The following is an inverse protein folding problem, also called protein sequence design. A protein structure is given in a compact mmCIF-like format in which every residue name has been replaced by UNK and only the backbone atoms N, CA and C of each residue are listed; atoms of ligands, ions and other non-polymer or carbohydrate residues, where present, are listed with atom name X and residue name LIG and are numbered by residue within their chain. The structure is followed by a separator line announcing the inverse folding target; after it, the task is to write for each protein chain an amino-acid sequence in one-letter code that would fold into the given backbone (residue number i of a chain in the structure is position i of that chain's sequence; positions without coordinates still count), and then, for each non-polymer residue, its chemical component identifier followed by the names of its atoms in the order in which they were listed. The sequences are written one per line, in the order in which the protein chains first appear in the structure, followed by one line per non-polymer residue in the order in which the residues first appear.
data_IF_314207931661
#
_entry.id   IF_314207931661
#
_cell.length_a   1.000
_cell.length_b   1.000
_cell.length_c   1.000
_cell.angle_alpha   90.00
_cell.angle_beta   90.00
_cell.angle_gamma   90.00
#
_symmetry.space_group_name_H-M   'P 1'
#
loop_
_entity.id
_entity.type
_entity.pdbx_description
1 polymer ?
#
# COMPACT_ATOMS: atom_id res chain seq x y z
N UNK A 1 -3.78 -19.62 -5.72
CA UNK A 1 -4.01 -18.41 -5.87
C UNK A 1 -3.53 -17.06 -5.05
N UNK A 2 -2.43 -16.37 -5.67
CA UNK A 2 -1.70 -15.69 -4.91
C UNK A 2 -3.08 -14.58 -3.87
N UNK A 3 -2.65 -13.86 -3.03
CA UNK A 3 -3.07 -12.71 -1.81
C UNK A 3 -3.00 -11.96 -2.51
N UNK A 4 -3.86 -10.54 -2.84
CA UNK A 4 -3.87 -9.56 -3.58
C UNK A 4 -3.92 -8.13 -2.78
N UNK A 5 -3.05 -7.72 -2.64
CA UNK A 5 -3.43 -6.23 -1.58
C UNK A 5 -3.21 -5.41 -3.04
N UNK A 6 -4.17 -3.97 -2.69
CA UNK A 6 -4.07 -2.86 -3.72
C UNK A 6 -3.89 -2.03 -2.59
N UNK A 7 -2.73 -1.31 -2.84
CA UNK A 7 -2.92 0.08 -2.47
C UNK A 7 -2.79 1.71 -2.67
N UNK A 8 -4.12 1.81 -2.71
CA UNK A 8 -4.58 2.83 -3.62
C UNK A 8 -4.85 4.48 -2.65
N UNK A 9 -4.77 5.47 -3.19
CA UNK A 9 -5.34 6.75 -2.96
C UNK A 9 -5.14 7.64 -4.31
N UNK A 10 -5.69 8.64 -4.63
CA UNK A 10 -6.11 9.35 -5.56
C UNK A 10 -5.05 10.61 -5.26
N UNK A 11 -4.76 10.95 -4.13
CA UNK A 11 -3.93 12.06 -3.88
C UNK A 11 -2.35 11.89 -3.91
N UNK A 12 -1.48 12.15 -4.39
CA UNK A 12 -0.01 12.34 -4.99
C UNK A 12 0.66 12.57 -3.31
N UNK A 13 1.39 12.04 -3.62
CA UNK A 13 2.61 12.02 -2.17
C UNK A 13 1.50 11.69 -0.52
N UNK A 14 0.80 10.87 -1.04
CA UNK A 14 -0.03 10.02 0.60
C UNK A 14 0.83 8.82 1.24
N UNK A 15 1.73 8.22 0.65
CA UNK A 15 2.80 7.35 0.80
C UNK A 15 2.11 6.04 0.64
N UNK A 16 1.44 5.53 -0.93
CA UNK A 16 1.75 4.34 -1.54
C UNK A 16 2.85 3.86 -1.57
N UNK A 17 3.55 4.32 -1.92
CA UNK A 17 5.16 3.88 -2.82
C UNK A 17 5.49 3.17 -1.44
N UNK A 18 5.52 4.11 -0.42
CA UNK A 18 6.23 4.16 1.04
C UNK A 18 5.54 2.80 1.64
N UNK A 19 4.08 2.42 1.16
CA UNK A 19 3.45 1.42 2.43
C UNK A 19 3.59 -0.14 1.61
N UNK A 20 3.50 0.16 -0.10
CA UNK A 20 3.83 -1.02 -0.74
C UNK A 20 5.42 -1.53 -1.07
N UNK A 21 6.18 -0.59 -1.19
CA UNK A 21 7.48 -1.33 -1.19
C UNK A 21 8.01 -1.94 0.30
N UNK A 22 7.75 -1.22 1.18
CA UNK A 22 7.79 -2.00 2.80
C UNK A 22 7.13 -3.12 2.94
N UNK A 23 5.97 -3.39 2.63
CA UNK A 23 5.02 -4.40 2.56
C UNK A 23 5.65 -5.70 2.19
N UNK A 24 5.86 -5.16 0.21
CA UNK A 24 6.31 -5.68 -0.50
C UNK A 24 7.77 -7.06 0.21
N UNK A 25 8.46 -5.74 0.19
CA UNK A 25 9.95 -6.46 1.01
C UNK A 25 9.80 -6.87 2.20
N UNK A 26 9.32 -7.13 3.20
CA UNK A 26 8.89 -7.66 4.49
C UNK A 26 8.36 -8.66 3.88
N UNK A 27 7.34 -8.84 3.54
CA UNK A 27 6.06 -10.12 2.48
C UNK A 27 7.34 -11.31 1.80
N UNK A 28 7.98 -10.98 1.00
CA UNK A 28 9.32 -11.38 0.25
C UNK A 28 10.56 -12.41 1.28
N UNK A 29 9.97 -11.79 2.47
CA UNK A 29 11.33 -12.52 3.31
C UNK A 29 10.75 -13.61 3.66
N UNK A 30 9.91 -14.30 3.61
CA UNK A 30 9.46 -15.32 3.60
C UNK A 30 8.31 -16.24 2.38
N UNK A 31 8.31 -15.51 1.51
CA UNK A 31 6.86 -15.98 0.57
C UNK A 31 7.18 -15.41 -0.84
N UNK A 32 7.00 -16.09 -1.75
CA UNK A 32 7.39 -15.74 -3.09
C UNK A 32 5.88 -14.25 -3.44
N UNK A 33 6.59 -13.04 -3.27
CA UNK A 33 6.11 -11.90 -3.55
C UNK A 33 5.90 -11.15 -4.75
N UNK A 34 4.75 -10.30 -5.42
CA UNK A 34 5.29 -9.85 -6.64
C UNK A 34 4.87 -8.22 -6.37
N UNK A 35 5.50 -6.82 -6.43
CA UNK A 35 5.18 -5.79 -6.40
C UNK A 35 5.20 -5.53 -8.33
N UNK A 36 3.51 -4.73 -8.08
CA UNK A 36 3.25 -4.14 -9.61
C UNK A 36 2.98 -2.57 -9.16
N UNK A 37 4.04 -2.05 -10.05
CA UNK A 37 4.03 -1.07 -9.90
C UNK A 37 3.20 -0.11 -11.37
N UNK A 38 1.62 0.42 -10.72
CA UNK A 38 0.94 0.90 -11.73
C UNK A 38 0.83 2.73 -11.93
N UNK A 39 1.69 3.44 -11.26
CA UNK A 39 2.13 4.55 -10.90
C UNK A 39 3.64 5.01 -12.51
N UNK A 40 2.89 4.45 -13.57
CA UNK A 40 3.72 5.03 -14.76
C UNK A 40 3.39 6.40 -15.37
N UNK A 41 4.35 7.34 -15.14
CA UNK A 41 5.74 6.78 -15.77
C UNK A 41 6.48 7.36 -14.88
N UNK A 42 6.11 7.29 -13.63
CA UNK A 42 6.55 8.23 -12.04
C UNK A 42 7.12 7.25 -11.80
N UNK A 43 7.14 5.34 -11.82
CA UNK A 43 7.64 4.17 -11.23
C UNK A 43 8.32 4.35 -9.82
N UNK A 44 7.78 4.91 -8.99
CA UNK A 44 8.49 5.02 -7.65
C UNK A 44 8.98 3.49 -7.21
N UNK A 45 8.07 2.68 -7.33
CA UNK A 45 8.44 1.23 -6.59
C UNK A 45 9.03 0.61 -7.53
N UNK A 46 9.09 0.67 -8.96
CA UNK A 46 9.68 0.09 -9.90
C UNK A 46 11.23 0.48 -9.59
N UNK A 47 11.67 1.73 -9.53
CA UNK A 47 12.91 2.36 -8.97
C UNK A 47 13.41 1.76 -8.10
N UNK A 48 12.49 1.50 -6.79
CA UNK A 48 13.17 1.02 -6.03
C UNK A 48 13.44 -0.19 -5.77
N UNK A 49 13.11 -0.96 -6.54
CA UNK A 49 13.34 -2.32 -6.91
C UNK A 49 14.57 -2.68 -7.62
N UNK A 50 14.66 -1.62 -8.84
CA UNK A 50 15.90 -2.07 -9.64
C UNK A 50 16.91 -1.37 -8.49
N UNK A 51 17.23 -0.60 -7.81
CA UNK A 51 18.10 -0.26 -6.66
C UNK A 51 18.10 -1.49 -5.98
N UNK A 52 17.69 -2.01 -5.30
CA UNK A 52 17.36 -3.28 -4.66
C UNK A 52 17.80 -5.00 -5.38
N UNK A 53 17.97 -4.51 -6.65
CA UNK A 53 18.05 -5.39 -7.12
C UNK A 53 19.37 -4.97 -7.64
N UNK A 54 20.15 -4.29 -7.95
CA UNK A 54 21.54 -3.80 -7.91
C UNK A 54 22.42 -4.18 -7.22
N UNK A 55 21.97 -3.79 -5.83
CA UNK A 55 22.01 -4.29 -4.56
C UNK A 55 22.03 -5.59 -4.10
N UNK A 56 21.84 -6.71 -4.77
CA UNK A 56 21.78 -8.27 -4.56
C UNK A 56 20.81 -8.90 -3.79
N UNK A 57 19.78 -7.62 -3.32
CA UNK A 57 18.31 -8.01 -2.30
C UNK A 57 17.32 -8.20 -2.58
N UNK A 58 16.81 -8.67 -3.79
CA UNK A 58 15.95 -9.15 -4.36
C UNK A 58 15.00 -10.13 -3.84
N UNK A 59 15.92 -11.74 -3.51
CA UNK A 59 15.43 -12.74 -2.86
C UNK A 59 14.23 -12.85 -3.59
N UNK A 60 13.11 -13.29 -2.68
CA UNK A 60 11.86 -13.89 -3.53
C UNK A 60 10.71 -12.66 -3.87
N UNK A 61 11.66 -11.40 -4.01
CA UNK A 61 10.69 -10.37 -4.41
C UNK A 61 10.67 -10.49 -5.94
N UNK A 62 9.90 -9.84 -6.59
CA UNK A 62 9.85 -9.30 -8.12
C UNK A 62 8.95 -8.64 -8.25
N UNK A 63 9.56 -7.41 -9.17
CA UNK A 63 8.63 -6.28 -9.63
C UNK A 63 8.33 -6.49 -11.07
N UNK A 64 7.09 -6.03 -11.15
CA UNK A 64 6.84 -5.42 -12.90
C UNK A 64 6.20 -4.36 -12.52
N UNK A 65 5.21 -3.57 -14.14
CA UNK A 65 4.66 -2.70 -14.18
C UNK A 65 3.78 -2.63 -14.76
N UNK A 66 2.24 -2.09 -14.72
CA UNK A 66 1.43 -2.12 -15.24
C UNK A 66 1.10 -0.55 -16.08
N UNK A 67 0.30 -0.11 -17.17
CA UNK A 67 0.26 1.51 -17.41
C UNK A 67 -1.28 1.33 -17.68
N UNK A 68 -2.17 0.49 -17.60
CA UNK A 68 -3.36 0.17 -17.98
C UNK A 68 -4.26 -0.89 -17.25
N UNK A 69 -5.50 -1.04 -17.12
CA UNK A 69 -6.31 -2.17 -16.48
C UNK A 69 -6.38 -3.48 -17.05
N UNK A 70 -5.86 -3.26 -18.25
CA UNK A 70 -5.26 -4.71 -19.02
C UNK A 70 -4.29 -5.52 -18.86
N UNK A 71 -3.19 -4.71 -19.11
CA UNK A 71 -1.70 -5.02 -18.82
C UNK A 71 -1.39 -5.57 -17.17
N UNK A 72 -2.65 -4.55 -15.99
CA UNK A 72 -2.63 -5.13 -14.43
C UNK A 72 -3.76 -6.58 -14.55
N UNK A 73 -4.42 -6.72 -15.27
CA UNK A 73 -4.95 -8.45 -15.20
C UNK A 73 -4.29 -9.36 -15.71
N UNK A 74 -3.04 -9.02 -17.09
CA UNK A 74 -2.65 -10.17 -17.59
C UNK A 74 -1.63 -10.31 -16.70
N UNK A 75 -0.92 -9.70 -16.11
CA UNK A 75 -0.20 -9.43 -15.70
C UNK A 75 -0.50 -9.58 -13.76
N UNK A 76 -1.80 -9.97 -13.06
CA UNK A 76 -1.79 -10.72 -11.97
C UNK A 76 -2.20 -11.97 -12.71
N UNK A 77 -2.74 -12.55 -13.92
CA UNK A 77 -2.44 -13.48 -14.42
C UNK A 77 -1.69 -14.66 -14.03
N UNK A 78 0.04 -13.56 -14.89
CA UNK A 78 0.72 -14.27 -14.95
C UNK A 78 1.31 -14.82 -13.46
N UNK A 79 1.72 -14.14 -12.42
CA UNK A 79 1.73 -14.37 -11.28
C UNK A 79 0.98 -15.38 -10.42
N UNK A 80 0.14 -15.94 -11.32
CA UNK A 80 -0.32 -16.99 -10.17
C UNK A 80 -0.20 -18.17 -9.46
N UNK A 81 1.38 -18.19 -9.43
CA UNK A 81 2.18 -18.79 -8.75
C UNK A 81 2.94 -18.71 -7.24
N UNK A 82 2.46 -17.05 -7.60
CA UNK A 82 3.06 -16.45 -5.91
C UNK A 82 1.90 -16.42 -4.91
N UNK A 83 2.71 -16.15 -4.19
CA UNK A 83 2.17 -16.47 -2.82
C UNK A 83 1.48 -14.76 -2.02
N UNK A 84 1.90 -13.86 -2.45
CA UNK A 84 1.53 -12.13 -2.19
C UNK A 84 1.54 -11.64 -3.94
N UNK A 85 0.55 -11.01 -4.14
CA UNK A 85 0.78 -9.91 -5.46
C UNK A 85 0.43 -8.25 -4.69
N UNK A 86 1.35 -7.57 -4.46
CA UNK A 86 0.93 -6.12 -3.86
C UNK A 86 1.17 -4.99 -4.88
N UNK A 87 -0.27 -4.26 -5.05
CA UNK A 87 -0.39 -3.76 -6.38
C UNK A 87 0.03 -2.10 -6.07
N UNK A 88 0.76 -1.49 -6.22
CA UNK A 88 1.13 0.28 -6.24
C UNK A 88 0.63 0.84 -7.51
N UNK A 89 -1.07 1.91 -6.63
CA UNK A 89 -1.93 2.64 -7.05
C UNK A 89 -1.73 3.53 -8.09
N UNK A 90 -1.57 4.06 -8.87
CA UNK A 90 -1.32 5.28 -9.45
C UNK A 90 -2.36 6.46 -8.71
N UNK A 91 -1.82 8.09 -8.87
CA UNK A 91 -2.69 9.21 -8.17
C UNK A 91 -3.51 9.30 -9.50
N UNK A 92 -4.85 9.33 -9.61
CA UNK A 92 -5.44 10.08 -10.41
C UNK A 92 -6.68 9.15 -11.45
N UNK A 93 -6.02 8.18 -11.64
CA UNK A 93 -6.48 7.31 -12.26
C UNK A 93 -7.39 6.20 -12.08
N UNK A 94 -8.48 7.22 -12.07
CA UNK A 94 -9.57 6.21 -11.86
C UNK A 94 -9.73 4.96 -12.14
N UNK A 95 -9.60 4.57 -14.25
CA UNK A 95 -9.60 2.98 -14.19
C UNK A 95 -8.82 2.29 -13.52
N UNK A 96 -7.76 2.28 -13.38
CA UNK A 96 -6.64 1.75 -13.06
C UNK A 96 -7.15 1.48 -11.10
N UNK A 97 -7.36 2.48 -10.97
CA UNK A 97 -7.83 2.46 -9.52
C UNK A 97 -9.06 1.20 -9.04
N UNK A 98 -9.81 1.22 -9.87
CA UNK A 98 -10.99 0.50 -10.05
C UNK A 98 -10.49 -0.88 -10.21
N UNK A 99 -9.51 -1.21 -10.98
CA UNK A 99 -9.30 -2.32 -11.85
C UNK A 99 -8.25 -3.10 -10.23
N UNK A 100 -7.43 -2.24 -9.81
CA UNK A 100 -6.81 -2.47 -7.83
C UNK A 100 -7.74 -2.86 -6.91
N UNK A 101 -9.05 -2.04 -7.06
CA UNK A 101 -10.22 -2.11 -6.04
C UNK A 101 -10.93 -3.83 -6.53
N UNK A 102 -11.25 -3.56 -7.81
CA UNK A 102 -11.71 -4.93 -7.95
C UNK A 102 -10.96 -6.68 -8.00
N UNK A 103 -9.52 -5.95 -8.21
CA UNK A 103 -8.41 -7.30 -8.08
C UNK A 103 -8.32 -7.59 -6.75
N UNK A 104 -8.42 -6.79 -6.13
CA UNK A 104 -7.70 -7.09 -4.35
C UNK A 104 -8.50 -7.78 -3.93
N UNK A 105 -7.69 -8.55 -2.81
CA UNK A 105 -8.32 -9.33 -1.80
C UNK A 105 -8.81 -8.36 -0.35
N UNK A 106 -8.02 -7.00 -0.44
CA UNK A 106 -7.67 -6.39 0.57
C UNK A 106 -6.99 -4.51 -0.07
N UNK A 107 -7.71 -4.23 -0.25
CA UNK A 107 -7.16 -2.78 -0.41
C UNK A 107 -6.43 -1.70 1.20
N UNK A 108 -5.41 -1.39 0.82
CA UNK A 108 -5.24 -0.29 1.98
C UNK A 108 -5.05 1.13 1.13
N UNK A 109 -5.47 1.88 1.87
CA UNK A 109 -5.59 3.47 1.49
C UNK A 109 -5.29 4.36 2.55
N UNK A 110 -3.70 4.47 2.26
CA UNK A 110 -3.05 5.20 2.80
C UNK A 110 -3.44 6.93 2.78
N UNK A 111 -3.31 7.65 4.20
CA UNK A 111 -3.77 8.99 4.35
C UNK A 111 -2.70 9.43 5.65
N UNK A 112 -2.42 10.50 4.89
CA UNK A 112 -1.56 11.58 5.43
C UNK A 112 -2.31 11.74 7.03
N UNK A 113 -1.43 12.34 8.48
CA UNK A 113 -2.35 12.83 9.13
C UNK A 113 -2.67 14.23 8.93
N UNK A 114 -3.64 14.91 8.51
CA UNK A 114 -3.78 15.99 7.94
C UNK A 114 -5.77 16.15 8.00
N UNK A 115 -6.24 17.12 7.69
CA UNK A 115 -7.18 17.30 7.81
C UNK A 115 -7.75 17.16 6.19
N UNK A 116 -7.10 17.82 5.56
CA UNK A 116 -6.44 17.73 3.89
C UNK A 116 -6.27 16.72 3.17
N UNK A 117 -5.88 16.05 4.14
CA UNK A 117 -5.51 14.54 3.42
C UNK A 117 -7.40 13.62 3.75
N UNK A 118 -7.60 13.92 4.72
CA UNK A 118 -8.99 13.19 4.52
C UNK A 118 -9.78 13.54 4.16
N UNK A 119 -10.39 15.00 3.46
CA UNK A 119 -10.57 15.37 2.73
C UNK A 119 -10.96 14.96 1.28
N UNK A 120 -9.29 15.04 0.76
CA UNK A 120 -9.15 14.48 -0.48
C UNK A 120 -8.85 12.91 -0.77
N UNK A 121 -9.49 12.49 0.61
CA UNK A 121 -9.62 10.82 -0.02
C UNK A 121 -11.43 10.54 0.07
N UNK A 122 -12.15 11.11 0.05
CA UNK A 122 -13.38 11.90 0.03
C UNK A 122 -13.46 10.85 -1.94
N UNK A 123 -12.95 11.94 -2.63
CA UNK A 123 -12.84 11.35 -3.97
C UNK A 123 -12.24 9.84 -4.63
N UNK A 124 -12.35 9.07 -3.95
CA UNK A 124 -11.26 7.79 -3.81
C UNK A 124 -12.38 6.73 -2.95
N UNK A 125 -13.48 7.29 -1.80
CA UNK A 125 -14.98 6.50 -1.59
C UNK A 125 -15.59 6.19 -2.35
N UNK A 126 -16.04 7.10 -3.64
CA UNK A 126 -17.02 7.53 -4.76
C UNK A 126 -16.45 6.10 -6.07
N UNK A 127 -15.15 6.23 -5.91
CA UNK A 127 -14.85 4.58 -6.77
C UNK A 127 -14.32 3.11 -5.99
N UNK A 128 -14.71 3.16 -4.25
CA UNK A 128 -14.51 2.53 -3.74
C UNK A 128 -16.40 1.96 -3.69
N UNK A 129 -16.92 2.79 -3.56
CA UNK A 129 -18.56 2.30 -3.94
C UNK A 129 -18.77 1.79 -5.21
N UNK A 130 -18.44 2.76 -5.99
CA UNK A 130 -18.73 1.76 -7.50
C UNK A 130 -17.71 0.53 -7.90
N UNK A 131 -16.86 -0.04 -7.33
CA UNK A 131 -15.98 -0.95 -6.90
C UNK A 131 -17.07 -2.22 -6.33
N UNK A 132 -17.37 -1.64 -5.12
CA UNK A 132 -18.96 -2.63 -4.66
C UNK A 132 -19.75 -3.07 -5.50
N UNK A 133 -20.07 -2.44 -6.53
CA UNK A 133 -21.25 -3.16 -7.36
C UNK A 133 -21.18 -4.25 -8.08
N UNK A 134 -19.64 -4.70 -8.38
CA UNK A 134 -19.04 -6.18 -8.92
C UNK A 134 -18.64 -6.64 -7.87
N UNK A 135 -17.89 -6.60 -6.45
CA UNK A 135 -17.78 -7.75 -5.68
C UNK A 135 -17.33 -6.77 -4.40
N UNK A 136 -17.96 -7.26 -3.04
CA UNK A 136 -17.41 -6.59 -1.86
C UNK A 136 -16.13 -6.39 -2.24
N UNK A 137 -15.85 -4.52 -1.66
CA UNK A 137 -14.39 -4.38 -1.05
C UNK A 137 -14.16 -4.37 0.27
N UNK A 138 -13.05 -5.23 0.95
CA UNK A 138 -12.02 -5.10 1.71
C UNK A 138 -11.05 -3.91 2.04
N UNK A 139 -12.00 -2.65 2.27
CA UNK A 139 -11.09 -1.50 2.26
C UNK A 139 -10.26 -1.53 3.62
N UNK A 140 -9.29 -1.37 3.99
CA UNK A 140 -8.98 -0.52 4.97
C UNK A 140 -7.78 0.82 5.13
N UNK A 141 -8.20 1.64 5.93
CA UNK A 141 -7.29 2.84 5.94
C UNK A 141 -5.99 2.50 6.91
N UNK A 142 -4.82 3.21 6.18
CA UNK A 142 -3.36 2.95 7.03
C UNK A 142 -2.76 4.90 6.91
N UNK A 143 -2.77 5.04 8.52
CA UNK A 143 -2.30 6.44 8.66
C UNK A 143 -0.59 6.23 8.28
N UNK A 144 -0.31 7.43 7.22
CA UNK A 144 0.97 7.88 7.29
C UNK A 144 1.23 8.98 7.44
N UNK A 145 2.77 9.07 7.82
CA UNK A 145 3.51 10.39 8.60
C UNK A 145 2.23 10.88 10.08
N UNK A 146 2.11 10.25 10.66
CA UNK A 146 1.40 9.65 11.65
C UNK A 146 2.38 10.24 12.87
N UNK A 147 1.96 11.08 13.88
CA UNK A 147 2.38 11.69 15.25
C UNK A 147 1.50 10.70 16.43
N UNK A 148 1.72 9.56 17.09
CA UNK A 148 0.77 8.89 17.86
C UNK A 148 1.19 10.69 19.03
N UNK A 149 0.02 10.01 20.64
CA UNK A 149 -0.01 10.85 21.36
C UNK A 149 -0.09 12.05 21.27
N UNK A 150 -1.03 12.57 20.65
CA UNK A 150 -0.88 14.08 20.29
C UNK A 150 -2.42 14.54 19.95
N UNK A 151 -3.18 15.39 20.77
CA UNK A 151 -4.55 15.89 20.87
C UNK A 151 -4.95 16.01 19.31
N UNK A 152 -4.09 16.51 18.33
CA UNK A 152 -4.61 16.57 16.89
C UNK A 152 -4.45 15.08 16.65
N UNK A 153 -4.02 14.22 16.24
CA UNK A 153 -3.76 12.60 16.82
C UNK A 153 -5.19 12.38 16.77
N UNK A 154 -5.93 12.51 18.24
CA UNK A 154 -7.03 11.74 18.40
C UNK A 154 -7.76 12.74 17.67
N UNK A 155 -7.98 14.64 17.38
CA UNK A 155 -9.12 14.88 16.43
C UNK A 155 -9.31 14.44 15.04
N UNK A 156 -8.05 14.15 14.50
CA UNK A 156 -7.61 13.65 13.05
C UNK A 156 -8.44 12.04 12.75
N UNK A 157 -8.59 11.47 13.99
CA UNK A 157 -8.64 10.01 14.08
C UNK A 157 -10.20 10.01 14.00
N UNK A 158 -11.38 10.95 14.61
CA UNK A 158 -12.35 11.29 15.22
C UNK A 158 -12.97 11.87 13.80
N UNK A 159 -12.63 12.69 12.87
CA UNK A 159 -12.56 13.26 12.15
C UNK A 159 -12.68 12.43 10.44
N UNK A 160 -11.47 11.40 10.67
CA UNK A 160 -11.20 10.24 9.60
C UNK A 160 -12.46 9.71 9.90
N UNK A 161 -13.15 8.93 10.59
CA UNK A 161 -13.81 8.04 11.27
C UNK A 161 -15.16 8.75 10.75
N UNK A 162 -15.62 9.47 10.92
CA UNK A 162 -16.77 10.52 10.58
C UNK A 162 -16.77 10.89 8.99
N UNK A 163 -16.10 11.31 8.70
CA UNK A 163 -15.99 11.89 7.27
C UNK A 163 -15.54 10.32 5.90
N UNK A 164 -14.70 9.62 6.60
CA UNK A 164 -14.39 8.89 5.56
C UNK A 164 -15.40 7.05 5.82
N UNK A 165 -15.85 6.74 6.96
CA UNK A 165 -16.34 5.55 7.50
C UNK A 165 -15.52 4.94 6.84
N UNK A 166 -14.55 4.67 7.06
CA UNK A 166 -13.26 3.49 7.01
C UNK A 166 -12.54 2.78 8.42
N UNK A 167 -12.83 1.86 8.31
CA UNK A 167 -12.15 1.08 9.38
C UNK A 167 -10.21 1.38 9.44
N UNK A 168 -9.89 2.08 10.25
CA UNK A 168 -7.94 2.37 10.49
C UNK A 168 -7.80 0.98 10.89
N UNK A 169 -6.28 0.50 10.37
CA UNK A 169 -5.53 -0.50 11.26
C UNK A 169 -5.05 0.09 12.03
N UNK A 170 -4.66 -0.74 12.88
CA UNK A 170 -4.24 -0.56 14.76
C UNK A 170 -2.39 -0.12 13.96
N UNK A 171 -2.09 0.02 13.37
CA UNK A 171 -0.77 0.37 12.89
C UNK A 171 -0.78 1.63 12.14
N UNK A 172 0.07 2.55 12.41
CA UNK A 172 0.21 3.53 11.79
C UNK A 172 1.68 3.76 11.70
N UNK A 173 2.12 4.35 10.22
CA UNK A 173 3.61 4.64 10.00
C UNK A 173 3.69 6.03 10.06
N UNK A 174 4.74 5.84 10.89
CA UNK A 174 5.25 7.35 11.66
C UNK A 174 5.71 8.27 10.52
N UNK A 175 5.90 9.89 10.57
CA UNK A 175 6.71 10.88 10.27
C UNK A 175 8.60 10.94 10.49
N UNK A 176 9.10 9.41 9.80
CA UNK A 176 10.21 9.21 9.87
C UNK A 176 11.17 9.40 8.74
N UNK A 177 12.40 10.30 8.93
CA UNK A 177 13.67 9.93 7.76
C UNK A 177 13.84 8.71 7.37
N UNK A 178 13.98 7.94 7.84
CA UNK A 178 14.28 6.15 7.72
C UNK A 178 13.04 5.67 6.71
N UNK A 179 12.13 6.61 6.23
CA UNK A 179 10.92 6.04 5.35
C UNK A 179 11.71 6.47 3.62
N UNK A 180 12.32 7.46 4.16
CA UNK A 180 12.80 7.99 2.62
C UNK A 180 14.20 7.73 2.06
N UNK A 181 15.21 7.32 3.62
CA UNK A 181 16.01 6.62 3.02
C UNK A 181 16.37 5.54 2.80
N UNK A 182 15.01 4.62 2.76
CA UNK A 182 14.75 3.20 2.76
C UNK A 182 13.99 2.75 1.40
N UNK A 183 13.40 4.24 1.03
CA UNK A 183 12.67 4.46 -0.37
C UNK A 183 14.31 4.78 -1.45
N UNK A 184 14.99 5.53 -1.55
CA UNK A 184 16.46 6.09 -1.80
C UNK A 184 16.81 4.75 -1.89
N UNK A 185 17.26 3.83 -0.96
CA UNK A 185 18.53 2.73 -1.28
C UNK A 185 18.06 1.78 -1.44
N UNK A 186 16.49 1.24 -1.58
CA UNK A 186 16.21 -0.23 -2.47
C UNK A 186 16.09 -0.67 -1.08
N UNK A 187 15.81 -0.23 -0.32
CA UNK A 187 15.57 -0.86 1.23
C UNK A 187 14.53 -0.70 1.96
N UNK A 188 14.02 -1.75 2.33
CA UNK A 188 12.34 -1.77 3.79
C UNK A 188 13.17 -1.00 4.51
N UNK A 189 12.85 -0.54 5.57
CA UNK A 189 12.69 0.69 6.76
C UNK A 189 13.15 -1.11 8.11
N UNK A 190 12.67 -2.27 7.93
CA UNK A 190 13.49 -3.11 8.95
C UNK A 190 14.43 -3.36 8.25
N UNK A 191 15.33 -3.43 7.37
CA UNK A 191 16.80 -3.26 6.87
C UNK A 191 17.68 -2.02 7.51
N UNK A 192 17.14 -0.88 8.02
CA UNK A 192 17.75 0.15 8.47
C UNK A 192 18.19 0.00 10.05
N UNK A 193 18.41 0.99 10.14
CA UNK A 193 18.80 0.88 11.83
C UNK A 193 17.91 1.50 12.89
N UNK A 194 16.47 2.11 12.50
CA UNK A 194 15.75 3.06 12.79
C UNK A 194 14.98 1.94 13.53
N UNK A 195 14.56 1.67 15.33
CA UNK A 195 13.57 0.81 15.56
C UNK A 195 12.36 0.78 15.57
N UNK A 196 11.70 2.08 15.57
CA UNK A 196 10.15 2.52 15.20
C UNK A 196 9.88 2.10 14.11
N UNK A 197 10.94 2.48 13.23
CA UNK A 197 10.32 2.45 11.34
C UNK A 197 10.02 1.11 11.12
N UNK A 198 10.82 -0.02 12.18
CA UNK A 198 10.99 -1.33 11.86
C UNK A 198 9.92 -2.41 12.46
N UNK A 199 9.65 -1.97 13.66
CA UNK A 199 8.34 -2.01 14.29
C UNK A 199 6.78 -2.35 13.69
N UNK A 200 6.90 -0.68 13.43
CA UNK A 200 5.67 -0.32 12.37
C UNK A 200 5.62 -0.72 11.17
N UNK A 201 6.68 -1.52 10.56
CA UNK A 201 6.66 -2.13 9.29
C UNK A 201 6.41 -3.50 9.07
N UNK A 202 6.42 -4.25 10.33
CA UNK A 202 5.98 -5.18 11.17
C UNK A 202 5.12 -5.53 11.67
N UNK A 203 4.30 -4.90 12.60
CA UNK A 203 3.25 -5.24 12.71
C UNK A 203 2.35 -4.69 11.54
N UNK A 204 2.34 -3.40 10.67
CA UNK A 204 1.56 -3.45 9.05
C UNK A 204 1.60 -4.94 8.27
N UNK A 205 2.36 -5.47 8.17
CA UNK A 205 3.15 -6.80 7.70
C UNK A 205 1.73 -7.76 8.47
N UNK A 206 2.30 -8.09 9.39
CA UNK A 206 1.08 -8.59 10.51
C UNK A 206 -0.41 -8.24 10.55
N UNK A 207 -0.63 -7.35 10.52
CA UNK A 207 -1.89 -7.05 10.47
C UNK A 207 -2.86 -7.25 9.31
N UNK A 208 -2.13 -6.88 8.14
CA UNK A 208 -2.31 -7.13 6.79
C UNK A 208 -2.58 -8.37 6.59
N UNK A 209 -1.30 -9.44 7.19
CA UNK A 209 -1.24 -11.42 6.74
C UNK A 209 -2.46 -11.57 7.61
N UNK A 210 -2.72 -11.46 8.85
CA UNK A 210 -4.19 -11.22 9.93
C UNK A 210 -5.49 -11.51 8.98
N UNK A 211 -5.48 -9.97 8.23
CA UNK A 211 -6.75 -9.85 7.73
C UNK A 211 -6.94 -10.63 6.51
N UNK A 212 -6.07 -11.11 5.75
CA UNK A 212 -6.37 -11.68 4.12
C UNK A 212 -6.20 -13.03 4.73
N UNK A 213 -6.06 -13.76 6.21
CA UNK A 213 -6.58 -15.47 6.37
C UNK A 213 -7.56 -15.33 6.75
N UNK A 214 -8.68 -14.15 7.30
CA UNK A 214 -10.03 -13.85 7.77
C UNK A 214 -10.77 -13.85 6.79
N UNK A 215 -10.32 -13.58 5.25
CA UNK A 215 -11.11 -13.60 3.89
C UNK A 215 -11.49 -14.54 3.42
N UNK A 216 -10.32 -15.35 3.89
CA UNK A 216 -10.51 -17.39 3.07
C UNK A 216 -11.52 -17.57 3.85
#
# INVERSE_FOLDING_TARGET
MPKIIGVVQVKGGAGRSTVSTNLAGELSRHAKTVLIDCDMPQGTSASWFAVRQQAGKAGNLIADTATNHRELVAKVEQYQDADFIVLDGPPRIAELTRAILVLADLCLIPVGASAAEIWATSDLLALVEEAKQVKPVNARMVWTRYRPHTRLAQELSELATKELGLVALSTALGMRVAYMEALGDGLTVAELSEPSAKVEARFLTEEVQKLLRKTS
#
